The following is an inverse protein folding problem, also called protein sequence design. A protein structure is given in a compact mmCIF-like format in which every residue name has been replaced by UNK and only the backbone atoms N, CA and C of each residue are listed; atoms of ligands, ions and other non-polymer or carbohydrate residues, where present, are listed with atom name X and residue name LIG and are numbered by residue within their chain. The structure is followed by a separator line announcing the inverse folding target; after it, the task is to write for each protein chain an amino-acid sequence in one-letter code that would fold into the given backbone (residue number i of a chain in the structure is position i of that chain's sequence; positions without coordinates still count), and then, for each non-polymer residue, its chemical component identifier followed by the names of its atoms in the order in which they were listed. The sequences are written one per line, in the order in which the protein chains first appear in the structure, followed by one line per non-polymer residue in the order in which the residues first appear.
data_IF_184624648546
#
_entry.id   IF_184624648546
#
_cell.length_a   1.000
_cell.length_b   1.000
_cell.length_c   1.000
_cell.angle_alpha   90.00
_cell.angle_beta   90.00
_cell.angle_gamma   90.00
#
_symmetry.space_group_name_H-M   'P 1'
#
loop_
_entity.id
_entity.type
_entity.pdbx_description
1 polymer ?
#
# COMPACT_ATOMS: atom_id res chain seq x y z
N UNK A 1 -30.09 -30.30 -6.86
CA UNK A 1 -28.86 -30.52 -6.72
C UNK A 1 -27.78 -29.87 -7.67
N UNK A 2 -27.47 -28.51 -6.80
CA UNK A 2 -26.96 -27.73 -7.68
C UNK A 2 -26.00 -27.18 -6.55
N UNK A 3 -24.64 -27.71 -7.13
CA UNK A 3 -23.67 -27.44 -5.88
C UNK A 3 -23.21 -26.31 -6.69
N UNK A 4 -22.97 -25.09 -5.52
CA UNK A 4 -22.45 -23.62 -6.04
C UNK A 4 -20.85 -24.28 -5.93
N UNK A 5 -20.05 -23.80 -6.79
CA UNK A 5 -18.58 -23.86 -6.60
C UNK A 5 -18.30 -22.42 -5.37
N UNK A 6 -17.57 -23.02 -4.88
CA UNK A 6 -16.65 -22.11 -3.84
C UNK A 6 -15.62 -21.72 -4.47
N UNK A 7 -15.59 -20.25 -5.27
CA UNK A 7 -14.35 -19.84 -6.24
C UNK A 7 -13.23 -19.27 -4.70
N UNK A 8 -12.58 -19.98 -4.45
CA UNK A 8 -11.01 -19.64 -4.86
C UNK A 8 -10.60 -18.51 -3.39
N UNK A 9 -10.18 -18.52 -2.60
CA UNK A 9 -8.99 -18.01 -2.46
C UNK A 9 -8.52 -16.71 -2.78
N UNK A 10 -9.24 -16.04 -1.89
CA UNK A 10 -8.83 -14.67 -1.71
C UNK A 10 -7.56 -14.77 -0.55
N UNK A 11 -6.37 -14.97 -1.19
CA UNK A 11 -4.56 -14.63 -0.65
C UNK A 11 -5.06 -13.64 0.14
N UNK A 12 -4.58 -14.43 1.18
CA UNK A 12 -4.12 -13.55 2.53
C UNK A 12 -2.69 -12.51 2.80
N UNK A 13 -2.39 -12.48 1.33
CA UNK A 13 -1.11 -11.29 0.90
C UNK A 13 -1.18 -10.18 0.06
N UNK A 14 -2.60 -10.58 0.08
CA UNK A 14 -2.79 -9.34 -0.71
C UNK A 14 -3.02 -7.66 0.16
N UNK A 15 -3.45 -8.16 1.73
CA UNK A 15 -3.80 -7.07 2.22
C UNK A 15 -2.82 -6.05 2.79
N UNK A 16 -1.80 -6.03 2.20
CA UNK A 16 -0.56 -4.87 2.31
C UNK A 16 0.19 -4.08 1.39
N UNK A 17 -0.57 -4.04 0.54
CA UNK A 17 -0.21 -3.09 -0.53
C UNK A 17 -1.16 -1.91 -0.56
N UNK A 18 -0.88 -0.55 -0.43
CA UNK A 18 -1.79 0.63 -0.65
C UNK A 18 -1.27 1.63 -1.89
N UNK A 19 -2.25 1.54 -2.99
CA UNK A 19 -2.43 2.90 -3.70
C UNK A 19 -3.02 4.04 -3.66
N UNK A 20 -2.59 4.85 -4.18
CA UNK A 20 -3.22 6.36 -3.79
C UNK A 20 -3.01 7.08 -5.20
N UNK A 21 -3.62 7.52 -5.79
CA UNK A 21 -3.70 8.65 -6.93
C UNK A 21 -4.68 10.14 -6.70
N UNK A 22 -3.20 11.19 -6.55
CA UNK A 22 -3.73 12.32 -6.88
C UNK A 22 -3.61 12.81 -8.13
N UNK A 23 -5.05 13.36 -8.61
CA UNK A 23 -5.14 13.56 -9.92
C UNK A 23 -4.70 15.14 -10.59
N UNK A 24 -5.09 15.54 -9.16
CA UNK A 24 -4.67 17.30 -9.58
C UNK A 24 -3.18 17.13 -10.09
N UNK A 25 -2.49 16.37 -9.12
CA UNK A 25 -1.12 16.40 -9.77
C UNK A 25 -0.87 15.27 -10.68
N UNK A 26 -1.44 14.55 -11.13
CA UNK A 26 -1.44 13.29 -11.79
C UNK A 26 0.16 12.23 -11.29
N UNK A 27 -0.04 12.47 -9.71
CA UNK A 27 0.84 11.72 -9.29
C UNK A 27 0.31 10.20 -8.41
N UNK A 28 0.79 9.24 -8.46
CA UNK A 28 1.30 7.77 -7.46
C UNK A 28 2.02 8.07 -6.12
N UNK A 29 1.00 7.40 -5.19
CA UNK A 29 1.59 7.06 -4.27
C UNK A 29 1.19 5.63 -3.98
N UNK A 30 2.56 4.58 -3.20
CA UNK A 30 2.21 3.17 -3.17
C UNK A 30 3.17 3.17 -2.06
N UNK A 31 2.45 2.17 -1.19
CA UNK A 31 3.30 1.77 0.00
C UNK A 31 2.50 0.58 0.35
N UNK A 32 3.66 -0.27 0.69
CA UNK A 32 3.80 -1.67 0.56
C UNK A 32 4.45 -2.06 1.91
N UNK A 33 4.48 -3.03 2.65
CA UNK A 33 4.99 -3.74 4.16
C UNK A 33 5.25 -5.09 3.99
N UNK A 34 6.75 -5.17 3.98
CA UNK A 34 7.43 -6.76 4.64
C UNK A 34 7.77 -6.83 5.76
N UNK A 35 7.08 -7.51 6.68
CA UNK A 35 7.41 -7.76 8.20
C UNK A 35 7.88 -6.52 8.79
N UNK A 36 9.03 -6.82 9.13
CA UNK A 36 9.05 -5.05 10.10
C UNK A 36 9.53 -3.60 8.92
N UNK A 37 9.34 -3.57 7.23
CA UNK A 37 9.94 -3.19 6.41
C UNK A 37 8.84 -2.13 5.83
N UNK A 38 8.83 -1.51 5.63
CA UNK A 38 7.93 -0.53 4.62
C UNK A 38 8.70 -0.26 3.59
N UNK A 39 7.84 -0.17 2.12
CA UNK A 39 8.21 0.14 1.31
C UNK A 39 7.33 1.41 0.25
N UNK A 40 7.87 2.62 0.07
CA UNK A 40 7.07 3.72 -0.61
C UNK A 40 7.49 3.86 -2.00
N UNK A 41 6.65 3.78 -2.99
CA UNK A 41 6.87 4.11 -4.25
C UNK A 41 6.59 5.04 -4.97
N UNK A 42 6.13 6.24 -5.26
CA UNK A 42 5.84 7.36 -5.58
C UNK A 42 6.54 7.90 -7.19
N UNK A 43 5.48 8.18 -7.87
CA UNK A 43 5.98 8.91 -9.19
C UNK A 43 4.52 9.41 -9.81
N UNK A 44 5.11 10.00 -11.10
CA UNK A 44 3.79 10.60 -11.83
C UNK A 44 3.14 9.12 -12.37
N UNK A 45 1.47 9.14 -12.65
CA UNK A 45 0.81 8.01 -12.77
C UNK A 45 1.33 7.87 -14.70
N UNK A 46 2.15 6.54 -14.44
CA UNK A 46 2.45 5.40 -15.83
C UNK A 46 4.16 5.61 -15.85
N UNK A 47 4.32 5.95 -14.94
CA UNK A 47 5.91 5.82 -14.40
C UNK A 47 6.39 5.07 -13.48
N UNK A 48 8.14 4.66 -13.97
CA UNK A 48 8.13 4.12 -13.34
C UNK A 48 8.33 4.51 -11.33
N UNK A 49 8.61 5.65 -11.20
CA UNK A 49 8.33 6.22 -9.97
C UNK A 49 9.77 5.81 -9.09
N UNK A 50 9.93 6.39 -8.23
CA UNK A 50 11.05 6.09 -6.98
C UNK A 50 10.57 5.53 -6.13
N UNK A 51 10.54 4.29 -5.68
CA UNK A 51 11.09 3.46 -4.22
C UNK A 51 12.04 3.81 -3.09
N UNK A 52 11.74 3.95 -2.40
CA UNK A 52 12.42 4.20 -1.01
C UNK A 52 11.54 3.30 0.35
N UNK A 53 12.29 3.05 1.11
CA UNK A 53 12.45 1.95 1.97
C UNK A 53 12.25 2.16 3.84
N UNK A 54 12.08 2.04 4.83
CA UNK A 54 12.10 2.35 5.83
C UNK A 54 12.22 0.61 6.50
N UNK A 55 13.39 0.46 7.32
CA UNK A 55 13.11 -0.63 8.49
C UNK A 55 12.75 -0.38 9.86
N UNK A 56 12.09 -0.96 10.68
CA UNK A 56 11.43 -0.39 11.87
C UNK A 56 12.37 -2.02 12.75
N UNK A 57 12.75 -0.78 13.97
CA UNK A 57 12.78 -2.22 15.34
C UNK A 57 11.51 -3.40 15.43
N UNK A 58 10.53 -2.77 15.62
CA UNK A 58 9.42 -3.61 15.59
C UNK A 58 8.19 -3.61 14.48
N UNK A 59 7.39 -5.04 14.21
CA UNK A 59 6.39 -5.00 12.92
C UNK A 59 5.34 -4.29 13.75
N UNK A 60 5.15 -4.41 14.81
CA UNK A 60 3.97 -3.15 15.28
C UNK A 60 4.26 -1.64 14.79
N UNK A 61 5.57 -1.19 15.21
CA UNK A 61 5.83 -0.12 14.63
C UNK A 61 5.95 0.14 13.27
N UNK A 62 6.47 -0.66 12.41
CA UNK A 62 6.09 -0.67 10.89
C UNK A 62 4.52 -0.65 10.01
N UNK A 63 3.41 -1.19 11.10
CA UNK A 63 2.25 -1.17 10.83
C UNK A 63 1.40 0.42 11.33
N UNK A 64 2.13 0.68 12.58
CA UNK A 64 1.20 1.88 12.92
C UNK A 64 1.79 2.94 12.30
N UNK A 65 2.78 3.15 12.10
CA UNK A 65 3.79 3.86 10.36
C UNK A 65 3.33 3.42 9.51
N UNK A 66 2.64 2.75 8.83
CA UNK A 66 1.84 2.43 7.67
C UNK A 66 0.44 2.87 7.99
N UNK A 67 -0.21 3.14 9.49
CA UNK A 67 -1.80 3.12 8.81
C UNK A 67 -1.76 4.67 9.05
N UNK A 68 -0.64 5.43 10.04
CA UNK A 68 -0.20 6.89 10.04
C UNK A 68 -0.15 7.30 8.16
N UNK A 69 0.43 6.91 7.83
CA UNK A 69 1.29 7.90 6.44
C UNK A 69 -0.26 7.54 5.50
N UNK A 70 -0.70 6.51 5.42
CA UNK A 70 -1.63 6.06 4.54
C UNK A 70 -3.14 7.51 5.07
N UNK A 71 -3.43 7.71 6.12
CA UNK A 71 -3.82 9.14 6.72
C UNK A 71 -3.98 9.89 6.25
N UNK A 72 -2.07 10.21 6.73
CA UNK A 72 -1.78 11.50 5.95
C UNK A 72 -1.85 11.91 4.41
N UNK A 73 -2.05 11.15 3.61
CA UNK A 73 -1.81 10.78 2.48
C UNK A 73 -3.17 11.42 1.58
N UNK A 74 -3.97 10.63 2.20
CA UNK A 74 -5.64 10.83 2.02
C UNK A 74 -5.87 12.49 2.40
N UNK A 75 -5.66 12.55 3.15
CA UNK A 75 -5.91 14.02 3.82
C UNK A 75 -5.22 15.00 3.03
N UNK A 76 -3.56 14.85 2.09
CA UNK A 76 -3.11 15.59 1.47
C UNK A 76 -3.80 15.63 0.01
N UNK A 77 -4.80 14.90 -0.32
CA UNK A 77 -5.50 14.86 -1.56
C UNK A 77 -4.82 13.86 -2.43
N UNK A 78 -4.77 12.72 -1.71
CA UNK A 78 -4.08 11.52 -2.48
C UNK A 78 -5.45 10.26 -2.34
#
# INVERSE_FOLDING_TARGET
KKRTRSDNNKSQNQKKLVYLESRQYRRFWQMRRVYKTTYIRTGSIGSKGMETSKEYETKRLAKESMTSMIASKKVSGY
#
